data_IF_438183686755
#
_entry.id   IF_438183686755
#
_cell.length_a   1.000
_cell.length_b   1.000
_cell.length_c   1.000
_cell.angle_alpha   90.00
_cell.angle_beta   90.00
_cell.angle_gamma   90.00
#
_symmetry.space_group_name_H-M   'P 1'
#
loop_
_entity.id
_entity.type
_entity.pdbx_description
1 polymer ?
#
# COMPACT_ATOMS: atom_id res chain seq x y z
N UNK A 1 -2.87 -13.47 -8.24
CA UNK A 1 -2.16 -13.56 -8.41
C UNK A 1 -2.27 -15.83 -8.17
N UNK A 2 -1.77 -16.02 -8.59
CA UNK A 2 -1.92 -17.43 -8.63
C UNK A 2 -0.54 -18.10 -8.05
N UNK A 3 -0.74 -19.58 -7.43
CA UNK A 3 0.82 -20.35 -6.58
C UNK A 3 1.65 -20.82 -8.33
N UNK A 4 1.63 -20.42 -9.27
CA UNK A 4 2.19 -21.21 -9.91
C UNK A 4 3.19 -19.70 -10.37
N UNK A 5 2.58 -18.18 -10.23
CA UNK A 5 3.38 -17.20 -10.64
C UNK A 5 3.77 -16.74 -9.84
N UNK A 6 3.71 -17.14 -8.34
CA UNK A 6 4.53 -16.93 -7.37
C UNK A 6 5.78 -17.79 -7.04
N UNK A 7 5.74 -19.04 -7.35
CA UNK A 7 7.08 -19.96 -7.45
C UNK A 7 7.74 -19.54 -8.77
N UNK A 8 7.02 -19.12 -10.01
CA UNK A 8 8.41 -18.81 -10.87
C UNK A 8 9.11 -16.95 -10.95
N UNK A 9 7.99 -16.63 -9.41
CA UNK A 9 9.18 -14.98 -9.12
C UNK A 9 10.07 -15.60 -8.04
N UNK A 10 9.56 -16.52 -7.39
CA UNK A 10 10.89 -17.07 -6.33
C UNK A 10 11.74 -17.47 -6.96
N UNK A 11 11.97 -18.48 -8.45
CA UNK A 11 13.10 -18.95 -9.26
C UNK A 11 13.63 -17.87 -10.01
N UNK A 12 13.05 -16.86 -10.13
CA UNK A 12 13.27 -15.54 -11.29
C UNK A 12 14.32 -14.95 -10.29
N UNK A 13 13.79 -14.57 -8.99
CA UNK A 13 14.81 -13.86 -8.04
C UNK A 13 16.26 -14.68 -7.72
N UNK A 14 15.99 -15.50 -7.81
CA UNK A 14 17.27 -16.38 -6.72
C UNK A 14 18.20 -17.18 -7.57
N UNK A 15 17.54 -17.04 -9.75
CA UNK A 15 18.30 -17.07 -10.42
C UNK A 15 19.13 -15.85 -10.73
N UNK A 16 18.56 -14.72 -10.69
CA UNK A 16 19.06 -13.32 -10.51
C UNK A 16 20.02 -12.58 -9.16
N UNK A 17 19.86 -13.62 -8.30
CA UNK A 17 20.41 -13.37 -6.96
C UNK A 17 20.94 -14.32 -6.60
N UNK A 18 22.27 -15.32 -7.20
CA UNK A 18 22.42 -16.75 -6.50
C UNK A 18 22.53 -16.57 -4.65
N UNK A 19 22.70 -15.90 -3.92
CA UNK A 19 22.80 -15.43 -2.62
C UNK A 19 21.66 -15.14 -2.21
N UNK A 20 20.75 -15.00 -2.71
CA UNK A 20 18.97 -15.51 -1.84
C UNK A 20 18.50 -16.68 -2.16
N UNK A 21 17.70 -17.13 -1.14
CA UNK A 21 17.38 -17.93 -0.83
C UNK A 21 15.53 -18.16 -1.49
N UNK A 22 15.23 -18.98 -1.96
CA UNK A 22 14.05 -19.01 -2.98
C UNK A 22 12.43 -19.55 -1.35
N UNK A 23 13.31 -19.86 -0.65
CA UNK A 23 12.12 -20.14 0.39
C UNK A 23 11.58 -18.96 1.47
N UNK A 24 12.56 -17.80 1.38
CA UNK A 24 12.49 -16.47 1.59
C UNK A 24 10.89 -15.75 0.48
N UNK A 25 10.84 -16.17 -0.40
CA UNK A 25 9.96 -15.16 -1.05
C UNK A 25 8.90 -16.12 -1.46
N UNK A 26 9.18 -17.59 -1.32
CA UNK A 26 7.95 -18.37 -1.55
C UNK A 26 8.54 -20.16 -1.57
N UNK A 27 7.61 -20.79 -0.60
CA UNK A 27 7.39 -21.99 -0.05
C UNK A 27 6.26 -22.45 -0.16
N UNK A 28 5.84 -23.71 -0.67
CA UNK A 28 4.75 -24.40 -1.30
C UNK A 28 5.14 -26.30 -0.86
N UNK A 29 4.95 -26.05 0.77
CA UNK A 29 5.49 -27.70 0.92
C UNK A 29 4.26 -28.49 0.30
N UNK A 30 4.05 -29.80 0.12
CA UNK A 30 3.25 -30.61 0.13
C UNK A 30 2.73 -31.01 1.04
N UNK A 31 2.81 -30.76 2.30
CA UNK A 31 2.25 -30.80 3.30
C UNK A 31 1.38 -29.91 4.29
N UNK A 32 2.25 -28.64 3.96
CA UNK A 32 1.49 -27.14 4.30
C UNK A 32 0.12 -26.63 2.92
N UNK A 33 -1.07 -27.00 3.59
CA UNK A 33 -2.41 -26.81 2.77
C UNK A 33 -2.01 -25.02 2.17
N UNK A 34 -1.27 -24.00 3.11
CA UNK A 34 -1.15 -22.84 3.00
C UNK A 34 0.44 -22.36 2.32
N UNK A 35 0.68 -21.56 1.24
CA UNK A 35 1.89 -21.38 0.76
C UNK A 35 2.13 -19.97 1.63
N UNK A 36 3.66 -19.91 1.77
CA UNK A 36 4.32 -19.31 2.68
C UNK A 36 5.25 -18.27 1.68
N UNK A 37 6.18 -17.58 2.24
CA UNK A 37 7.08 -16.45 1.77
C UNK A 37 6.55 -15.17 1.76
N UNK A 38 7.57 -14.12 1.08
CA UNK A 38 7.37 -12.54 1.39
C UNK A 38 6.68 -12.11 0.14
N UNK A 39 6.52 -12.78 -1.11
CA UNK A 39 5.99 -12.97 -2.29
C UNK A 39 4.37 -12.96 -1.77
N UNK A 40 4.20 -14.37 -1.71
CA UNK A 40 2.51 -14.96 -1.29
C UNK A 40 2.46 -13.93 -0.06
N UNK A 41 2.86 -13.50 1.02
CA UNK A 41 2.71 -12.92 2.53
C UNK A 41 2.02 -11.37 1.71
N UNK A 42 2.76 -10.77 0.69
CA UNK A 42 2.83 -8.99 0.23
C UNK A 42 0.95 -9.31 -0.63
N UNK A 43 1.11 -10.11 -1.35
CA UNK A 43 -0.24 -9.90 -2.20
C UNK A 43 -1.39 -10.54 -1.38
N UNK A 44 -1.77 -11.68 -0.73
CA UNK A 44 -2.45 -12.13 0.33
C UNK A 44 -3.35 -11.01 1.04
N UNK A 45 -1.90 -10.59 1.73
CA UNK A 45 -2.41 -9.07 3.01
C UNK A 45 -3.08 -7.67 1.59
N UNK A 46 -2.51 -7.62 0.99
CA UNK A 46 -2.87 -6.36 -0.29
C UNK A 46 -4.07 -7.24 -0.45
N UNK A 47 -4.45 -8.05 -1.05
CA UNK A 47 -6.17 -8.14 -1.36
C UNK A 47 -6.84 -8.48 -0.27
N UNK A 48 -6.89 -9.14 0.64
CA UNK A 48 -7.11 -9.03 2.21
C UNK A 48 -7.37 -7.28 2.52
N UNK A 49 -6.29 -6.47 2.35
CA UNK A 49 -6.71 -5.31 3.17
C UNK A 49 -7.45 -4.40 2.03
N UNK A 50 -7.16 -4.55 0.80
CA UNK A 50 -7.88 -4.22 -0.21
C UNK A 50 -9.63 -4.57 -0.37
N UNK A 51 -10.07 -5.66 0.15
CA UNK A 51 -11.00 -6.17 0.62
C UNK A 51 -12.00 -5.64 1.84
N UNK A 52 -11.20 -5.72 2.46
CA UNK A 52 -11.32 -4.48 4.22
C UNK A 52 -11.73 -3.38 3.96
N UNK A 53 -11.50 -2.33 2.99
CA UNK A 53 -11.41 -1.37 2.59
C UNK A 53 -12.45 -0.83 1.56
N UNK A 54 -13.32 -2.46 1.07
CA UNK A 54 -14.10 -1.84 -0.01
C UNK A 54 -13.94 -1.83 -1.38
N UNK A 55 -12.55 -1.36 -1.42
CA UNK A 55 -12.11 -1.19 -3.12
C UNK A 55 -12.07 -2.80 -4.17
N UNK A 56 -12.15 -3.85 -3.16
CA UNK A 56 -12.70 -5.01 -3.85
C UNK A 56 -13.65 -5.91 -3.64
N UNK A 57 -14.33 -6.36 -4.25
CA UNK A 57 -15.67 -7.28 -3.71
C UNK A 57 -15.22 -8.54 -3.15
N UNK A 58 -15.37 -8.67 -1.66
CA UNK A 58 -15.44 -9.66 -1.25
C UNK A 58 -16.33 -11.05 -1.32
N UNK A 59 -15.66 -11.53 -2.32
CA UNK A 59 -15.77 -13.07 -2.64
C UNK A 59 -16.30 -14.10 -1.53
N UNK A 60 -17.66 -14.07 -1.41
CA UNK A 60 -18.86 -14.81 -0.53
C UNK A 60 -18.43 -16.43 -0.22
N UNK A 61 -17.22 -16.37 0.74
CA UNK A 61 -16.92 -17.49 1.15
C UNK A 61 -17.33 -17.08 2.43
N UNK A 62 -18.11 -17.30 2.99
CA UNK A 62 -18.37 -17.74 4.42
C UNK A 62 -17.06 -17.78 4.93
N UNK A 63 -16.50 -17.48 6.19
CA UNK A 63 -16.51 -17.35 7.79
C UNK A 63 -16.31 -16.41 8.32
N UNK A 64 -16.74 -15.84 8.96
CA UNK A 64 -16.76 -14.39 9.48
C UNK A 64 -15.66 -14.56 10.81
N UNK A 65 -14.70 -14.22 11.05
CA UNK A 65 -14.24 -14.27 12.55
C UNK A 65 -13.89 -12.31 12.38
N UNK A 66 -14.89 -12.19 13.74
CA UNK A 66 -14.89 -11.08 13.88
C UNK A 66 -13.78 -10.60 15.09
N UNK A 67 -13.08 -9.57 14.53
CA UNK A 67 -12.12 -9.20 15.25
C UNK A 67 -11.90 -7.17 15.18
N UNK A 68 -11.79 -7.07 16.14
CA UNK A 68 -12.01 -5.57 15.57
C UNK A 68 -10.67 -5.03 15.82
N UNK A 69 -9.70 -4.81 14.55
CA UNK A 69 -8.45 -3.95 14.85
C UNK A 69 -8.81 -2.39 14.25
N UNK A 70 -9.27 -1.86 15.04
CA UNK A 70 -9.42 -0.60 15.40
C UNK A 70 -8.01 0.30 15.03
N UNK A 71 -7.54 0.61 13.99
CA UNK A 71 -6.66 1.71 13.60
C UNK A 71 -7.40 2.78 12.96
N UNK A 72 -7.62 3.81 13.99
CA UNK A 72 -8.34 4.80 13.10
C UNK A 72 -7.18 5.42 12.23
N UNK A 73 -6.86 5.19 10.79
CA UNK A 73 -6.66 5.90 9.57
C UNK A 73 -7.53 6.65 9.19
N UNK A 74 -7.55 7.91 9.05
CA UNK A 74 -8.53 8.86 8.60
C UNK A 74 -9.22 8.33 7.47
N UNK A 75 -10.46 7.88 7.06
CA UNK A 75 -10.82 7.37 5.85
C UNK A 75 -11.19 7.77 4.45
N UNK A 76 -10.08 8.37 3.96
CA UNK A 76 -9.80 8.66 2.61
C UNK A 76 -10.80 7.60 2.26
N UNK A 77 -11.89 7.66 1.95
CA UNK A 77 -13.41 6.37 1.39
C UNK A 77 -13.37 7.50 -0.13
N UNK A 78 -12.76 6.98 -1.61
CA UNK A 78 -13.11 7.66 -2.46
C UNK A 78 -12.52 7.77 -3.09
N UNK A 79 -11.98 6.65 -3.75
CA UNK A 79 -11.51 6.35 -5.14
C UNK A 79 -12.32 5.89 -5.78
N UNK A 80 -13.33 7.03 -6.07
CA UNK A 80 -14.60 7.07 -7.51
C UNK A 80 -13.43 7.07 -8.62
N UNK A 81 -13.89 6.45 -9.85
CA UNK A 81 -12.92 6.64 -11.01
C UNK A 81 -12.93 7.61 -11.40
N UNK A 82 -11.85 8.65 -11.62
CA UNK A 82 -11.65 10.33 -11.79
C UNK A 82 -12.06 10.17 -13.04
N UNK A 83 -13.47 10.30 -13.54
CA UNK A 83 -14.31 10.93 -14.76
C UNK A 83 -14.09 12.58 -14.84
N UNK A 84 -14.08 13.12 -13.79
CA UNK A 84 -14.18 14.72 -14.08
C UNK A 84 -13.01 15.10 -13.04
N UNK A 85 -11.82 15.71 -13.09
CA UNK A 85 -10.71 16.59 -12.66
C UNK A 85 -10.83 17.64 -12.40
N UNK A 86 -12.28 18.73 -12.95
CA UNK A 86 -12.53 19.31 -12.17
C UNK A 86 -13.38 19.33 -10.91
N UNK A 87 -13.34 18.32 -10.67
CA UNK A 87 -15.01 17.49 -9.42
C UNK A 87 -13.37 17.99 -8.44
N UNK A 88 -12.34 17.07 -8.51
CA UNK A 88 -11.09 16.63 -7.56
C UNK A 88 -11.12 18.32 -7.23
N UNK A 89 -10.83 19.07 -8.40
CA UNK A 89 -9.89 20.39 -7.86
C UNK A 89 -10.82 21.50 -7.09
N UNK A 90 -11.92 21.11 -7.05
CA UNK A 90 -13.43 21.54 -6.44
C UNK A 90 -13.01 21.29 -4.79
N UNK A 91 -12.82 20.41 -4.52
CA UNK A 91 -12.65 19.40 -3.25
C UNK A 91 -11.50 19.51 -2.48
N UNK A 92 -10.46 20.38 -3.55
CA UNK A 92 -9.20 20.66 -2.34
C UNK A 92 -9.31 22.15 -2.25
N UNK A 93 -10.22 22.66 -2.51
CA UNK A 93 -10.58 23.95 -2.56
C UNK A 93 -10.97 24.63 -0.93
N UNK A 94 -9.73 25.12 -0.39
CA UNK A 94 -9.55 26.06 1.05
C UNK A 94 -10.94 26.73 0.86
N UNK A 95 -11.89 26.40 2.17
CA UNK A 95 -13.11 27.73 1.81
C UNK A 95 -12.34 28.82 2.35
N UNK A 96 -10.88 29.33 3.30
CA UNK A 96 -10.39 29.98 3.18
C UNK A 96 -9.19 31.02 2.27
N UNK A 97 -8.24 30.12 1.48
CA UNK A 97 -7.24 30.15 0.94
C UNK A 97 -7.68 29.82 -0.94
N UNK A 98 -7.09 30.49 -1.26
CA UNK A 98 -7.15 30.63 -3.06
C UNK A 98 -6.12 29.50 -3.25
N UNK A 99 -6.01 29.32 -4.24
CA UNK A 99 -4.77 28.22 -4.88
C UNK A 99 -3.30 28.76 -4.51
N UNK A 100 -3.21 30.06 -5.11
CA UNK A 100 -2.36 31.28 -5.29
C UNK A 100 -1.85 31.12 -3.94
N UNK A 101 -2.79 31.59 -2.97
CA UNK A 101 -1.94 31.60 -1.15
C UNK A 101 -1.55 30.33 -0.87
N UNK A 102 -1.81 29.17 -1.20
CA UNK A 102 -1.48 27.76 -1.20
C UNK A 102 -0.11 27.50 -1.84
N UNK A 103 0.34 28.38 -2.75
CA UNK A 103 1.37 28.03 -3.39
C UNK A 103 2.23 29.00 -2.74
N UNK A 104 1.83 30.33 -2.28
CA UNK A 104 3.24 31.23 -1.72
C UNK A 104 3.12 30.86 -0.10
N UNK A 105 2.10 30.75 0.20
CA UNK A 105 2.27 29.64 2.07
C UNK A 105 3.49 28.38 1.64
N UNK A 106 3.35 27.46 0.39
CA UNK A 106 4.32 26.44 0.31
C UNK A 106 5.58 26.84 -0.08
N UNK A 107 5.73 27.67 -1.05
CA UNK A 107 7.22 28.48 -1.31
C UNK A 107 7.73 28.70 -0.27
N UNK A 108 7.11 29.60 0.76
CA UNK A 108 7.50 30.35 2.34
C UNK A 108 7.99 29.04 2.78
N UNK A 109 7.56 28.02 3.18
CA UNK A 109 7.71 27.11 3.89
C UNK A 109 8.31 26.00 3.62
N UNK A 110 9.24 26.20 2.28
CA UNK A 110 10.58 25.51 1.36
C UNK A 110 11.38 24.72 1.88
N UNK A 111 12.00 26.14 2.80
CA UNK A 111 13.23 25.48 3.19
C UNK A 111 13.03 24.85 4.73
N UNK A 112 12.08 25.27 5.45
CA UNK A 112 12.06 24.60 6.65
C UNK A 112 11.83 23.14 6.07
N UNK A 113 10.77 23.60 5.30
CA UNK A 113 10.55 21.29 5.10
C UNK A 113 11.28 20.66 4.61
N UNK A 114 12.40 21.07 3.84
CA UNK A 114 13.60 20.47 3.46
C UNK A 114 14.92 20.46 4.47
N UNK A 115 14.82 21.30 5.32
CA UNK A 115 15.44 20.92 6.86
C UNK A 115 15.23 20.10 7.70
N UNK A 116 13.63 19.74 7.80
CA UNK A 116 13.15 18.53 8.56
C UNK A 116 13.08 17.59 8.33
N UNK A 117 13.18 17.11 6.80
CA UNK A 117 13.27 15.96 6.00
C UNK A 117 15.42 15.73 6.25
N UNK A 118 16.05 16.68 5.92
CA UNK A 118 17.29 16.25 6.72
C UNK A 118 17.50 15.86 7.69
N UNK A 119 16.95 16.57 8.77
CA UNK A 119 17.10 16.40 10.39
C UNK A 119 16.18 14.60 10.71
N UNK A 120 15.52 14.96 10.21
CA UNK A 120 14.79 12.89 9.82
C UNK A 120 15.79 12.09 9.58
N UNK A 121 16.27 12.29 8.50
CA UNK A 121 17.32 11.13 7.59
C UNK A 121 18.66 11.01 9.18
N UNK A 122 18.88 12.12 9.15
CA UNK A 122 20.03 12.49 10.42
C UNK A 122 20.01 11.32 11.90
N UNK A 123 18.60 10.57 12.22
CA UNK A 123 18.23 10.11 13.02
C UNK A 123 18.38 8.66 13.07
N UNK A 124 18.85 8.27 12.26
CA UNK A 124 19.16 6.94 11.72
C UNK A 124 20.21 6.62 11.60
N UNK A 125 20.99 7.00 12.33
CA UNK A 125 22.87 6.85 11.88
C UNK A 125 23.43 6.84 13.34
#
# INVERSE_FOLDING_TARGET
MSITLENCIGEIIVAKFPTEIKDIYFIKDSINRTPKGKIYSKYFNTIKQLKNHGLLKKTKYSKEINLPTSRSSSSFDGITEIEDVSSLISQLHHEVLTWPDIENIWLKTTNYRLKNIKEESNVFF
#
